data_IF_999283474238
#
_entry.id   IF_999283474238
#
_cell.length_a   1.000
_cell.length_b   1.000
_cell.length_c   1.000
_cell.angle_alpha   90.00
_cell.angle_beta   90.00
_cell.angle_gamma   90.00
#
_symmetry.space_group_name_H-M   'P 1'
#
loop_
_entity.id
_entity.type
_entity.pdbx_description
1 polymer ?
#
# COMPACT_ATOMS: atom_id res chain seq x y z
N UNK A 1 12.54 -14.17 1.90
CA UNK A 1 11.46 -14.88 1.24
C UNK A 1 10.32 -14.01 1.30
N UNK A 2 10.12 -12.87 2.66
CA UNK A 2 9.13 -12.67 3.41
C UNK A 2 8.93 -11.41 2.78
N UNK A 3 7.45 -10.44 2.67
CA UNK A 3 7.98 -9.20 2.42
C UNK A 3 6.17 -8.93 2.38
N UNK A 4 6.17 -7.57 1.67
CA UNK A 4 4.49 -7.43 1.47
C UNK A 4 4.56 -6.77 -0.08
N UNK A 5 3.86 -7.11 -1.29
CA UNK A 5 3.85 -6.16 -2.83
C UNK A 5 2.58 -5.89 -2.68
N UNK A 6 1.88 -4.58 -2.79
CA UNK A 6 1.45 -3.79 -2.93
C UNK A 6 0.97 -3.70 -4.55
N UNK A 7 0.05 -4.40 -5.23
CA UNK A 7 0.06 -4.44 -6.62
C UNK A 7 -0.98 -3.62 -7.06
N UNK A 8 -0.88 -2.89 -8.12
CA UNK A 8 -1.93 -1.50 -8.64
C UNK A 8 -2.42 -2.08 -9.86
N UNK A 9 -3.99 -2.17 -9.66
CA UNK A 9 -3.98 -2.06 -11.62
C UNK A 9 -4.89 -1.29 -12.12
N UNK A 10 -5.16 -0.70 -12.91
CA UNK A 10 -6.33 -0.21 -13.50
C UNK A 10 -7.38 0.03 -13.83
N UNK A 11 -7.94 -1.18 -14.36
CA UNK A 11 -8.95 -1.63 -14.14
C UNK A 11 -9.87 -3.21 -14.26
N UNK A 12 -11.06 -3.66 -13.70
CA UNK A 12 -11.53 -4.81 -13.22
C UNK A 12 -10.98 -5.74 -14.31
N UNK A 13 -10.94 -5.27 -15.44
CA UNK A 13 -10.83 -6.88 -16.42
C UNK A 13 -9.62 -7.04 -16.19
N UNK A 14 -8.66 -6.19 -15.75
CA UNK A 14 -6.94 -6.53 -15.60
C UNK A 14 -6.91 -7.16 -13.99
N UNK A 15 -7.52 -6.68 -13.47
CA UNK A 15 -7.86 -6.95 -11.98
C UNK A 15 -8.30 -8.61 -11.50
N UNK A 16 -9.69 -8.66 -12.28
CA UNK A 16 -9.90 -9.88 -12.09
C UNK A 16 -8.83 -11.03 -12.85
N UNK A 17 -8.42 -10.85 -14.25
CA UNK A 17 -7.54 -11.56 -14.69
C UNK A 17 -6.19 -11.94 -14.29
N UNK A 18 -5.33 -10.56 -13.88
CA UNK A 18 -4.31 -11.09 -12.63
C UNK A 18 -4.43 -11.77 -11.13
N UNK A 19 -5.85 -11.68 -10.53
CA UNK A 19 -6.07 -12.15 -9.28
C UNK A 19 -6.42 -13.85 -9.66
N UNK A 20 -7.03 -14.39 -10.95
CA UNK A 20 -7.04 -15.59 -11.21
C UNK A 20 -5.88 -16.17 -11.59
N UNK A 21 -5.17 -15.26 -11.97
CA UNK A 21 -3.45 -15.82 -12.10
C UNK A 21 -3.12 -16.31 -11.14
N UNK A 22 -2.89 -15.15 -10.38
CA UNK A 22 -2.09 -15.19 -8.90
C UNK A 22 -2.76 -16.29 -8.20
N UNK A 23 -3.67 -16.57 -7.61
CA UNK A 23 -4.57 -17.93 -7.44
C UNK A 23 -4.36 -19.10 -7.75
N UNK A 24 -4.37 -19.29 -9.09
CA UNK A 24 -3.99 -20.95 -9.80
C UNK A 24 -2.27 -20.71 -9.16
N UNK A 25 -1.81 -22.25 -8.57
CA UNK A 25 -1.31 -22.10 -8.29
C UNK A 25 -0.21 -23.14 -9.77
N UNK A 26 -1.25 -23.64 -10.78
CA UNK A 26 -0.31 -24.24 -11.60
C UNK A 26 0.33 -23.13 -12.95
N UNK A 27 -0.29 -21.95 -12.26
CA UNK A 27 0.20 -20.50 -13.59
C UNK A 27 1.77 -20.39 -13.08
N UNK A 28 2.08 -19.95 -14.80
CA UNK A 28 3.74 -19.53 -14.51
C UNK A 28 3.87 -18.55 -13.71
N UNK A 29 3.32 -17.74 -13.20
CA UNK A 29 3.21 -16.27 -12.75
C UNK A 29 3.25 -16.79 -11.15
N UNK A 30 2.41 -17.50 -10.95
CA UNK A 30 2.33 -17.85 -9.39
C UNK A 30 3.18 -18.82 -9.22
N UNK A 31 3.65 -19.92 -10.08
CA UNK A 31 4.61 -20.56 -9.45
C UNK A 31 6.35 -19.57 -9.31
N UNK A 32 6.33 -18.70 -10.16
CA UNK A 32 7.43 -17.92 -10.27
C UNK A 32 7.69 -17.49 -8.32
N UNK A 33 6.41 -16.78 -8.29
CA UNK A 33 6.60 -16.36 -6.52
C UNK A 33 6.65 -17.51 -5.92
N UNK A 34 5.91 -18.55 -6.00
CA UNK A 34 5.85 -19.55 -4.89
C UNK A 34 7.60 -20.52 -4.89
N UNK A 35 8.20 -20.11 -5.90
CA UNK A 35 9.81 -20.22 -5.75
C UNK A 35 10.46 -19.13 -5.07
N UNK A 36 10.42 -17.91 -5.46
CA UNK A 36 10.65 -16.40 -4.88
C UNK A 36 10.22 -16.43 -3.46
N UNK A 37 8.94 -16.91 -3.14
CA UNK A 37 8.76 -16.78 -1.38
C UNK A 37 8.61 -18.56 -0.62
N UNK A 38 9.62 -19.29 -1.45
CA UNK A 38 9.90 -20.93 -0.78
C UNK A 38 8.58 -21.27 -0.32
N UNK A 39 7.37 -21.06 -1.30
CA UNK A 39 6.37 -21.95 -1.41
C UNK A 39 5.02 -21.50 -0.85
N UNK A 40 5.62 -19.99 0.53
CA UNK A 40 4.69 -19.78 0.77
C UNK A 40 4.38 -18.33 1.01
N UNK A 41 3.51 -18.20 -0.05
CA UNK A 41 3.07 -16.90 -1.09
C UNK A 41 1.37 -16.91 -0.80
N UNK A 42 1.07 -15.53 0.00
CA UNK A 42 -0.36 -15.06 0.46
C UNK A 42 -0.88 -14.34 -0.44
N UNK A 43 -1.58 -14.45 -1.37
CA UNK A 43 -2.42 -13.25 -2.56
C UNK A 43 -3.55 -13.16 -1.90
N UNK A 44 -3.64 -11.73 -1.59
CA UNK A 44 -4.90 -10.99 -0.75
C UNK A 44 -5.64 -10.08 -1.73
N UNK A 45 -6.47 -9.64 -1.58
CA UNK A 45 -7.81 -8.96 -1.92
C UNK A 45 -7.87 -7.80 -0.65
N UNK A 46 -8.06 -6.40 -0.90
CA UNK A 46 -8.52 -5.49 0.00
C UNK A 46 -9.15 -6.03 1.45
N UNK A 47 -10.25 -6.78 1.18
CA UNK A 47 -11.34 -7.12 1.77
C UNK A 47 -10.77 -8.49 3.11
N UNK A 48 -9.46 -9.21 2.34
CA UNK A 48 -8.99 -9.84 2.90
C UNK A 48 -8.35 -9.80 4.47
N UNK A 49 -8.53 -10.02 5.44
CA UNK A 49 -7.74 -10.15 6.99
C UNK A 49 -6.05 -10.07 6.42
N UNK A 50 -5.72 -8.73 7.01
CA UNK A 50 -4.36 -8.55 7.33
C UNK A 50 -3.90 -8.83 9.00
N UNK A 51 -2.88 -9.49 8.69
CA UNK A 51 -2.36 -9.74 9.83
C UNK A 51 -0.54 -9.74 10.10
N UNK A 52 0.02 -8.79 11.28
CA UNK A 52 1.56 -8.99 10.96
C UNK A 52 2.05 -10.06 10.96
N UNK A 53 1.67 -11.25 11.63
CA UNK A 53 2.23 -12.52 11.95
C UNK A 53 2.52 -12.90 9.94
N UNK A 54 1.43 -12.92 9.28
CA UNK A 54 1.17 -13.19 7.76
C UNK A 54 2.48 -12.61 6.93
N UNK A 55 2.83 -10.98 7.02
CA UNK A 55 3.90 -10.73 6.79
C UNK A 55 4.97 -10.89 7.09
N UNK A 56 5.25 -11.19 8.41
CA UNK A 56 6.44 -11.99 8.72
C UNK A 56 6.48 -13.39 8.04
N UNK A 57 5.56 -14.36 7.74
CA UNK A 57 5.54 -15.29 7.84
C UNK A 57 5.48 -16.16 6.03
N UNK A 58 5.20 -14.88 5.24
CA UNK A 58 4.60 -15.24 3.82
C UNK A 58 5.18 -14.16 2.70
N UNK A 59 5.20 -14.28 1.94
CA UNK A 59 5.71 -13.25 1.00
C UNK A 59 3.64 -12.86 0.33
N UNK A 60 3.69 -11.65 0.89
CA UNK A 60 1.96 -11.26 0.56
C UNK A 60 2.17 -10.67 -0.45
N UNK A 61 0.91 -10.89 -1.54
CA UNK A 61 0.94 -10.08 -2.86
C UNK A 61 -0.47 -9.58 -2.55
N UNK A 62 -0.52 -8.43 -2.19
CA UNK A 62 -2.16 -7.84 -2.27
C UNK A 62 -2.76 -6.91 -3.67
N UNK A 63 -3.07 -7.31 -4.08
CA UNK A 63 -4.10 -6.80 -5.72
C UNK A 63 -4.97 -5.57 -4.98
N UNK A 64 -4.42 -4.51 -5.74
CA UNK A 64 -5.50 -3.31 -5.49
C UNK A 64 -5.85 -2.58 -6.86
N UNK A 65 -7.46 -2.34 -6.75
CA UNK A 65 -7.67 -1.23 -8.32
C UNK A 65 -7.47 0.05 -7.44
N UNK A 66 -6.91 0.81 -8.04
CA UNK A 66 -6.90 2.30 -7.59
C UNK A 66 -8.19 2.63 -8.82
N UNK A 67 -8.63 3.38 -8.33
CA UNK A 67 -9.78 4.27 -9.77
C UNK A 67 -9.63 5.62 -9.64
N UNK A 68 -9.25 6.26 -11.03
CA UNK A 68 -8.94 7.60 -11.63
C UNK A 68 -9.79 8.59 -11.13
N UNK A 69 -9.33 9.19 -10.05
CA UNK A 69 -9.93 9.90 -9.12
C UNK A 69 -10.42 11.40 -9.88
N UNK A 70 -11.30 11.26 -10.68
CA UNK A 70 -12.15 12.64 -11.47
C UNK A 70 -12.94 13.13 -10.67
N UNK A 71 -13.63 11.95 -9.42
CA UNK A 71 -14.63 12.64 -8.13
C UNK A 71 -14.43 12.23 -6.55
N UNK A 72 -13.93 12.66 -6.00
CA UNK A 72 -14.11 12.65 -4.85
C UNK A 72 -12.65 11.91 -3.70
N UNK A 73 -11.74 13.06 -3.80
CA UNK A 73 -10.92 13.00 -2.52
C UNK A 73 -11.12 12.49 -1.16
N UNK A 74 -12.23 11.95 -1.08
CA UNK A 74 -12.82 11.68 0.46
C UNK A 74 -12.53 9.98 0.11
N UNK A 75 -13.53 9.67 -0.88
CA UNK A 75 -13.34 8.29 -0.59
C UNK A 75 -12.53 7.31 -1.27
N UNK A 76 -11.53 7.64 -1.62
CA UNK A 76 -10.01 7.06 -1.84
C UNK A 76 -9.19 6.71 -0.74
N UNK A 77 -9.42 7.63 0.28
CA UNK A 77 -9.19 7.70 1.79
C UNK A 77 -9.80 6.34 2.88
N UNK A 78 -11.28 7.08 2.51
CA UNK A 78 -12.07 5.99 2.83
C UNK A 78 -12.07 4.41 2.40
N UNK A 79 -11.53 4.10 1.38
CA UNK A 79 -11.26 2.67 0.96
C UNK A 79 -10.59 1.93 1.98
N UNK A 80 -9.60 2.62 2.88
CA UNK A 80 -8.38 2.49 3.21
C UNK A 80 -8.38 2.61 4.80
N UNK A 81 -10.08 2.90 5.20
CA UNK A 81 -10.66 3.25 7.02
C UNK A 81 -10.78 1.80 7.48
N UNK A 82 -10.87 1.97 8.50
CA UNK A 82 -10.72 1.10 9.81
C UNK A 82 -11.96 -0.08 9.56
N UNK A 83 -11.96 -1.18 8.92
CA UNK A 83 -12.88 -2.69 8.69
C UNK A 83 -12.58 -3.44 9.86
N UNK A 84 -11.73 -3.47 11.01
CA UNK A 84 -11.69 -4.51 12.26
C UNK A 84 -11.00 -5.44 11.60
N UNK A 85 -10.65 -5.57 10.52
CA UNK A 85 -9.95 -6.78 9.67
C UNK A 85 -8.27 -6.73 9.56
N UNK A 86 -7.75 -5.58 10.67
CA UNK A 86 -6.03 -5.51 10.36
C UNK A 86 -5.32 -5.54 12.21
N UNK A 87 -4.51 -6.51 12.24
CA UNK A 87 -4.61 -6.78 13.71
C UNK A 87 -2.58 -7.08 13.44
N UNK A 88 -2.17 -6.91 14.24
CA UNK A 88 -0.88 -6.71 14.57
C UNK A 88 0.40 -5.58 14.76
N UNK A 89 -0.71 -4.79 13.85
CA UNK A 89 0.41 -3.55 13.66
C UNK A 89 0.38 -2.40 14.72
N UNK A 90 -0.30 -2.03 15.12
CA UNK A 90 0.07 -1.20 16.03
C UNK A 90 0.19 -1.91 17.82
N UNK A 91 0.45 -0.90 18.73
CA UNK A 91 0.86 -1.19 20.20
C UNK A 91 -0.23 -1.19 20.61
N UNK A 92 -0.72 -2.13 21.96
CA UNK A 92 -1.88 -2.28 22.77
C UNK A 92 -2.48 -1.16 23.01
N UNK A 93 -3.73 -0.85 23.62
CA UNK A 93 -4.45 0.73 23.74
C UNK A 93 -3.74 1.22 25.18
N UNK A 94 -3.47 0.17 25.76
CA UNK A 94 -3.00 0.75 27.29
C UNK A 94 -1.65 1.52 27.02
N UNK A 95 -0.65 1.29 26.04
CA UNK A 95 0.51 1.60 26.12
C UNK A 95 1.00 2.82 25.57
N UNK A 96 0.37 3.95 26.39
CA UNK A 96 1.13 5.21 25.66
C UNK A 96 2.56 5.55 24.88
N UNK A 97 3.77 4.95 25.84
CA UNK A 97 4.68 4.91 25.52
C UNK A 97 5.06 4.60 24.40
N UNK A 98 4.78 3.24 23.68
CA UNK A 98 4.66 2.72 22.31
C UNK A 98 4.13 3.32 21.17
N UNK A 99 2.82 4.41 21.41
CA UNK A 99 2.12 4.99 20.83
C UNK A 99 2.78 5.80 20.05
N UNK A 100 3.29 6.50 21.12
CA UNK A 100 4.01 7.82 21.05
C UNK A 100 5.35 7.78 20.14
N UNK A 101 5.97 6.56 21.01
CA UNK A 101 7.70 6.17 20.19
C UNK A 101 7.02 5.44 18.46
N UNK A 102 6.06 5.07 18.72
CA UNK A 102 5.75 4.65 17.17
C UNK A 102 5.31 6.26 15.85
N UNK A 103 4.52 6.71 16.73
CA UNK A 103 4.18 8.53 16.13
C UNK A 103 5.51 8.95 15.43
N UNK A 104 6.44 9.02 16.68
CA UNK A 104 8.05 9.97 15.96
C UNK A 104 8.42 8.99 15.23
N UNK A 105 8.46 7.78 14.99
CA UNK A 105 9.07 7.08 14.02
C UNK A 105 8.41 6.93 12.89
N UNK A 106 7.17 7.03 12.71
CA UNK A 106 6.36 7.21 11.40
C UNK A 106 5.23 7.96 11.38
N UNK A 107 5.85 9.52 11.33
CA UNK A 107 4.44 10.61 11.37
C UNK A 107 4.10 10.99 10.66
N UNK A 108 3.21 10.13 9.55
CA UNK A 108 2.07 10.14 8.77
C UNK A 108 1.26 8.78 9.19
N UNK A 109 1.34 8.29 10.07
CA UNK A 109 0.39 7.18 10.67
C UNK A 109 -1.04 8.16 11.44
N UNK A 110 -2.07 7.61 11.44
CA UNK A 110 -3.46 8.19 11.76
C UNK A 110 -3.60 7.74 13.26
N UNK A 111 -4.35 8.76 13.84
CA UNK A 111 -4.65 8.10 15.09
C UNK A 111 -6.18 8.39 15.27
N UNK A 112 -7.16 7.77 16.22
CA UNK A 112 -8.42 8.11 17.07
C UNK A 112 -8.48 9.92 17.11
N UNK A 113 -9.14 10.18 17.06
CA UNK A 113 -9.75 11.55 17.22
C UNK A 113 -9.96 11.71 18.14
N UNK A 114 -9.12 12.46 19.26
CA UNK A 114 -9.20 12.50 20.83
C UNK A 114 -10.76 13.39 20.90
N UNK A 115 -11.29 13.87 20.29
CA UNK A 115 -12.76 14.21 20.74
C UNK A 115 -13.45 12.80 20.55
N UNK A 116 -13.44 12.03 20.06
CA UNK A 116 -14.36 10.90 19.45
C UNK A 116 -13.65 9.63 20.51
N UNK A 117 -12.58 9.94 21.49
CA UNK A 117 -12.02 9.23 22.42
C UNK A 117 -12.25 8.96 23.41
N UNK A 118 -12.37 7.74 23.96
CA UNK A 118 -12.28 7.33 25.98
C UNK A 118 -11.13 7.85 26.51
N UNK A 119 -10.23 7.93 25.53
CA UNK A 119 -8.61 8.26 26.31
C UNK A 119 -7.67 9.51 25.88
N UNK A 120 -7.14 10.34 27.01
CA UNK A 120 -6.39 11.45 26.47
C UNK A 120 -5.77 12.15 25.62
N UNK A 121 -5.07 10.89 25.03
CA UNK A 121 -3.92 11.05 24.27
C UNK A 121 -3.90 10.67 23.06
N UNK A 122 -2.79 10.83 22.13
CA UNK A 122 -3.00 10.00 20.15
C UNK A 122 -2.90 8.68 20.63
N UNK A 123 -3.99 7.66 19.93
CA UNK A 123 -3.62 6.53 19.69
C UNK A 123 -3.71 6.38 18.29
N UNK A 124 -2.23 5.09 17.80
CA UNK A 124 -2.59 5.30 16.67
C UNK A 124 -3.96 4.38 15.79
N UNK A 125 -4.54 4.21 14.84
CA UNK A 125 -5.54 3.42 14.86
C UNK A 125 -4.97 2.03 13.75
N UNK A 126 -5.93 1.32 14.01
CA UNK A 126 -6.09 0.01 13.37
C UNK A 126 -6.49 -0.01 12.19
N UNK A 127 -5.44 0.85 11.01
CA UNK A 127 -6.15 0.78 9.42
C UNK A 127 -5.59 0.22 8.78
N UNK A 128 -5.79 -0.63 7.85
CA UNK A 128 -5.00 -1.06 6.57
C UNK A 128 -4.24 -0.13 6.06
N UNK A 129 -4.66 1.14 6.11
CA UNK A 129 -3.57 3.03 6.13
C UNK A 129 -2.20 2.97 6.31
N UNK A 130 -2.88 2.60 7.88
CA UNK A 130 -1.36 2.68 8.92
C UNK A 130 -0.41 1.28 8.68
N UNK A 131 -1.00 0.43 8.79
CA UNK A 131 -0.60 -1.03 8.36
C UNK A 131 0.56 -0.80 7.10
N UNK A 132 -0.16 -0.65 6.47
CA UNK A 132 0.73 -0.12 4.87
C UNK A 132 1.98 0.77 5.44
N UNK A 133 1.64 1.73 6.03
CA UNK A 133 3.11 2.67 6.57
C UNK A 133 3.67 1.97 7.29
N UNK A 134 3.53 1.44 8.06
CA UNK A 134 4.12 -0.09 8.98
C UNK A 134 5.29 -0.49 8.54
N UNK A 135 4.19 -1.51 7.10
CA UNK A 135 5.26 -2.61 6.48
C UNK A 135 6.00 -2.08 5.37
N UNK A 136 6.09 -0.57 4.99
CA UNK A 136 6.68 0.15 3.72
C UNK A 136 7.10 -1.28 2.77
N UNK A 137 5.65 -1.13 2.21
CA UNK A 137 5.79 -2.27 0.60
C UNK A 137 6.36 -1.60 -0.57
N UNK A 138 6.46 -2.77 -1.07
CA UNK A 138 7.18 -3.10 -2.87
C UNK A 138 5.68 -2.72 -3.18
N UNK A 139 5.46 -1.56 -3.93
CA UNK A 139 4.33 -1.13 -4.89
C UNK A 139 4.83 -1.00 -6.21
N UNK A 140 3.75 -1.93 -6.85
CA UNK A 140 3.88 -2.59 -8.45
C UNK A 140 2.72 -1.57 -9.14
N UNK A 141 2.88 -0.69 -9.78
CA UNK A 141 1.83 -0.28 -10.78
C UNK A 141 2.33 -0.59 -12.31
N UNK A 142 1.11 -1.28 -12.32
CA UNK A 142 0.46 -2.17 -13.92
C UNK A 142 -0.34 -0.83 -14.83
N UNK A 143 0.57 -0.77 -15.75
CA UNK A 143 0.11 0.27 -16.62
C UNK A 143 -0.15 1.77 -16.38
N UNK A 144 0.91 1.86 -15.08
CA UNK A 144 0.96 3.58 -14.86
C UNK A 144 0.47 4.64 -15.05
N UNK A 145 0.91 4.79 -16.63
CA UNK A 145 0.72 5.78 -17.65
C UNK A 145 -0.88 5.83 -18.14
N UNK A 146 -1.63 5.05 -17.77
CA UNK A 146 -3.58 5.07 -18.32
C UNK A 146 -3.96 5.13 -17.50
N UNK A 147 -3.75 5.37 -15.52
CA UNK A 147 -4.78 4.69 -14.66
C UNK A 147 -4.40 5.71 -13.44
N UNK A 148 -3.02 6.22 -12.88
CA UNK A 148 -3.10 6.46 -11.86
C UNK A 148 -3.23 8.21 -11.91
N UNK A 149 -3.96 8.60 -11.17
CA UNK A 149 -4.50 10.23 -10.99
C UNK A 149 -2.89 10.57 -10.07
N UNK A 150 -2.68 11.99 -10.08
CA UNK A 150 -1.86 12.57 -8.84
C UNK A 150 -2.27 12.36 -8.25
N UNK A 151 -3.67 12.66 -7.67
CA UNK A 151 -4.07 11.57 -5.91
C UNK A 151 -3.60 10.30 -5.91
N UNK A 152 -3.64 9.22 -6.79
CA UNK A 152 -3.54 8.02 -6.43
C UNK A 152 -1.89 7.88 -6.48
N UNK A 153 -1.20 8.20 -6.87
CA UNK A 153 0.41 8.83 -7.00
C UNK A 153 0.72 9.05 -5.27
N UNK A 154 0.36 10.26 -4.96
CA UNK A 154 -0.25 10.83 -3.47
C UNK A 154 -0.16 9.71 -2.23
N UNK A 155 -1.16 8.85 -2.62
CA UNK A 155 -2.17 8.58 -1.69
C UNK A 155 -0.83 7.18 -1.46
N UNK A 156 -0.20 6.61 -2.92
CA UNK A 156 0.67 5.18 -2.79
C UNK A 156 1.76 5.80 -1.97
N UNK A 157 2.89 7.25 -2.40
CA UNK A 157 3.69 7.44 -2.21
C UNK A 157 3.52 7.68 -0.26
N UNK A 158 1.96 8.00 0.20
CA UNK A 158 2.06 8.24 1.41
C UNK A 158 1.68 7.17 2.17
N UNK A 159 1.56 5.76 1.81
CA UNK A 159 2.11 4.54 2.66
C UNK A 159 3.20 4.16 2.77
N UNK A 160 4.53 5.01 2.53
CA UNK A 160 5.81 4.62 2.70
C UNK A 160 6.61 3.82 2.14
N UNK A 161 6.43 3.60 0.87
CA UNK A 161 6.89 2.58 0.18
C UNK A 161 8.53 2.18 0.18
N UNK A 162 8.98 1.31 0.13
CA UNK A 162 10.25 0.93 0.08
C UNK A 162 11.05 0.67 -1.04
N UNK A 163 9.85 0.78 -2.28
CA UNK A 163 10.26 0.77 -3.65
C UNK A 163 9.15 1.07 -4.56
N UNK A 164 9.03 1.54 -5.77
CA UNK A 164 8.10 1.79 -6.50
C UNK A 164 8.31 1.09 -7.96
N UNK A 165 7.73 0.36 -8.50
CA UNK A 165 8.49 -0.12 -9.54
C UNK A 165 6.82 -0.06 -10.56
N UNK A 166 7.09 0.88 -11.54
CA UNK A 166 6.14 1.25 -12.78
C UNK A 166 6.41 0.38 -14.06
N UNK A 167 4.96 -0.27 -14.17
CA UNK A 167 5.13 -1.30 -15.93
C UNK A 167 4.40 -0.53 -16.64
N UNK A 168 4.77 0.00 -17.55
CA UNK A 168 4.31 0.53 -18.85
C UNK A 168 4.60 -0.14 -19.97
N UNK A 169 4.00 -0.16 -21.23
CA UNK A 169 4.21 -0.49 -22.53
C UNK A 169 4.37 0.71 -23.21
N UNK A 170 3.68 1.39 -22.85
CA UNK A 170 3.77 3.38 -23.54
C UNK A 170 4.29 3.93 -22.24
N UNK A 171 6.20 4.29 -22.26
CA UNK A 171 6.24 5.15 -21.21
C UNK A 171 5.92 6.26 -21.93
N UNK A 172 5.34 7.54 -21.08
CA UNK A 172 5.41 9.07 -21.75
C UNK A 172 6.93 9.28 -21.13
N UNK A 173 7.48 10.29 -22.11
CA UNK A 173 8.44 11.18 -21.87
C UNK A 173 8.19 12.17 -20.69
N UNK A 174 8.69 12.00 -19.32
CA UNK A 174 8.65 12.70 -18.17
C UNK A 174 9.78 13.80 -18.97
N UNK A 175 9.39 14.66 -19.69
CA UNK A 175 10.54 15.91 -19.92
C UNK A 175 10.36 16.17 -18.07
N UNK A 176 11.91 16.43 -17.61
CA UNK A 176 12.19 17.02 -16.26
C UNK A 176 11.60 18.57 -16.24
N UNK A 177 10.74 18.31 -15.06
CA UNK A 177 9.80 19.45 -14.59
C UNK A 177 10.62 20.24 -13.78
N UNK A 178 11.89 20.46 -14.02
CA UNK A 178 13.27 21.10 -13.64
C UNK A 178 13.25 22.61 -14.03
N UNK A 179 13.22 22.97 -12.88
CA UNK A 179 12.63 25.18 -12.81
C UNK A 179 13.21 26.06 -13.88
N UNK A 180 12.54 26.60 -14.19
CA UNK A 180 13.32 27.87 -15.12
C UNK A 180 14.78 28.77 -14.34
N UNK A 181 15.29 28.74 -15.63
CA UNK A 181 17.10 28.99 -15.56
C UNK A 181 17.44 28.39 -14.65
N UNK A 182 18.72 27.59 -15.71
CA UNK A 182 19.98 26.91 -15.63
C UNK A 182 21.15 27.83 -15.52
N UNK A 183 21.98 28.00 -13.86
CA UNK A 183 22.81 28.54 -14.57
C UNK A 183 24.35 28.02 -14.78
N UNK A 184 24.99 29.11 -15.71
CA UNK A 184 26.54 27.89 -16.17
C UNK A 184 27.09 27.31 -15.20
N UNK A 185 27.92 26.73 -15.46
CA UNK A 185 28.73 25.95 -14.65
C UNK A 185 30.07 26.36 -15.06
N UNK A 186 30.56 26.68 -13.90
CA UNK A 186 32.42 26.95 -13.79
C UNK A 186 32.74 25.67 -13.31
#
# INVERSE_FOLDING_TARGET
HTGFVLWIVPNEAIYSQTLKRLKDRQDPYRQMLDRVGAGRVKIMEKSDRLDARDVTAHLCVMLLMLQSANRQTKETLKMFQDRGDVSGFTPDQGDQKAHADLLAQIPNLQTYDLADGTVGWPMVKDSLGNALRIIRPVVVLDEGHKAVSELAFHTLYGFNPAFVLELTATPHDVAPKGGANPHPGR
#
